data_IF_247847267406
#
_entry.id   IF_247847267406
#
_cell.length_a   1.000
_cell.length_b   1.000
_cell.length_c   1.000
_cell.angle_alpha   90.00
_cell.angle_beta   90.00
_cell.angle_gamma   90.00
#
_symmetry.space_group_name_H-M   'P 1'
#
loop_
_entity.id
_entity.type
_entity.pdbx_description
1 polymer ?
#
# COMPACT_ATOMS: atom_id res chain seq x y z
N UNK A 1 37.91 -16.75 -27.89
CA UNK A 1 37.51 -17.51 -27.08
C UNK A 1 37.16 -17.38 -25.40
N UNK A 2 37.77 -16.46 -24.77
CA UNK A 2 37.24 -15.60 -23.46
C UNK A 2 36.41 -14.87 -23.37
N UNK A 3 36.07 -14.08 -24.74
CA UNK A 3 34.73 -13.51 -24.74
C UNK A 3 33.53 -13.75 -24.75
N UNK A 4 33.73 -15.01 -25.80
CA UNK A 4 32.78 -15.93 -26.13
C UNK A 4 31.88 -16.40 -24.48
N UNK A 5 32.75 -16.90 -23.38
CA UNK A 5 32.72 -17.68 -22.60
C UNK A 5 31.77 -16.70 -21.46
N UNK A 6 32.32 -15.45 -21.31
CA UNK A 6 31.89 -14.80 -20.66
C UNK A 6 30.41 -14.33 -20.89
N UNK A 7 30.12 -13.89 -22.41
CA UNK A 7 29.19 -13.71 -22.93
C UNK A 7 28.01 -14.77 -22.39
N UNK A 8 28.16 -16.47 -22.46
CA UNK A 8 27.51 -17.58 -21.96
C UNK A 8 27.26 -17.65 -20.64
N UNK A 9 28.22 -17.09 -19.80
CA UNK A 9 27.93 -16.95 -18.29
C UNK A 9 27.26 -16.26 -17.57
N UNK A 10 27.63 -14.67 -18.27
CA UNK A 10 26.25 -13.73 -18.30
C UNK A 10 25.36 -14.40 -18.33
N UNK A 11 24.90 -14.50 -19.63
CA UNK A 11 23.60 -15.21 -20.40
C UNK A 11 22.91 -16.27 -19.37
N UNK A 12 23.67 -17.32 -18.63
CA UNK A 12 23.08 -18.32 -17.97
C UNK A 12 23.20 -17.75 -16.42
N UNK A 13 24.00 -16.71 -16.05
CA UNK A 13 23.68 -16.41 -14.44
C UNK A 13 21.80 -15.70 -14.67
N UNK A 14 22.30 -14.62 -15.24
CA UNK A 14 20.65 -13.74 -16.09
C UNK A 14 19.42 -14.78 -15.90
N UNK A 15 19.90 -15.54 -16.82
CA UNK A 15 18.16 -16.04 -17.13
C UNK A 15 18.18 -17.05 -15.95
N UNK A 16 18.82 -17.63 -15.14
CA UNK A 16 18.74 -18.04 -13.68
C UNK A 16 18.20 -17.32 -12.65
N UNK A 17 18.56 -16.25 -12.21
CA UNK A 17 18.14 -15.19 -11.63
C UNK A 17 16.52 -14.86 -12.14
N UNK A 18 16.22 -14.78 -13.39
CA UNK A 18 14.79 -14.27 -13.63
C UNK A 18 13.82 -15.46 -13.75
N UNK A 19 14.49 -16.82 -13.67
CA UNK A 19 13.69 -17.92 -13.60
C UNK A 19 13.79 -18.43 -12.17
N UNK A 20 14.82 -18.34 -10.91
CA UNK A 20 14.59 -18.04 -9.82
C UNK A 20 14.20 -17.19 -8.59
N UNK A 21 14.36 -15.87 -9.33
CA UNK A 21 13.41 -14.72 -8.22
C UNK A 21 12.39 -14.67 -8.51
N UNK A 22 11.55 -15.53 -7.39
CA UNK A 22 10.01 -15.66 -7.27
C UNK A 22 9.60 -14.43 -6.77
N UNK A 23 7.94 -13.91 -6.48
CA UNK A 23 7.75 -12.54 -6.03
C UNK A 23 8.24 -13.08 -4.28
N UNK A 24 8.72 -11.65 -3.98
CA UNK A 24 8.86 -11.39 -3.00
C UNK A 24 7.60 -11.34 -2.24
N UNK A 25 7.48 -12.23 -0.98
CA UNK A 25 6.02 -12.60 -0.50
C UNK A 25 5.96 -12.12 0.73
N UNK A 26 5.91 -10.29 0.93
CA UNK A 26 5.94 -9.69 2.01
C UNK A 26 4.45 -8.99 1.86
N UNK A 27 4.28 -10.23 2.77
CA UNK A 27 2.65 -9.69 2.89
C UNK A 27 2.28 -8.83 4.20
N UNK A 28 1.98 -7.53 3.64
CA UNK A 28 1.25 -6.30 4.01
C UNK A 28 -0.20 -7.18 5.10
N UNK A 29 -0.54 -6.79 5.87
CA UNK A 29 -1.79 -7.15 6.43
C UNK A 29 -2.52 -5.87 7.33
N UNK A 30 -3.55 -5.87 6.93
CA UNK A 30 -4.48 -4.74 7.56
C UNK A 30 -5.37 -5.73 8.67
N UNK A 31 -5.31 -5.12 9.75
CA UNK A 31 -6.28 -5.79 10.91
C UNK A 31 -7.04 -4.51 11.69
N UNK A 32 -8.21 -4.15 11.77
CA UNK A 32 -9.12 -3.42 12.49
C UNK A 32 -8.85 -4.06 14.11
N UNK A 33 -8.79 -2.87 14.33
CA UNK A 33 -8.62 -3.17 16.20
C UNK A 33 -10.25 -3.60 16.60
N UNK A 34 -9.99 -4.62 16.93
CA UNK A 34 -11.93 -5.16 17.57
C UNK A 34 -12.63 -5.45 16.14
N UNK A 35 -13.86 -5.30 16.18
CA UNK A 35 -14.86 -5.90 14.55
C UNK A 35 -14.97 -4.14 14.34
N UNK A 36 -14.76 -4.30 12.51
CA UNK A 36 -14.72 -3.44 12.00
C UNK A 36 -16.85 -3.52 11.19
N UNK A 37 -17.35 -3.03 12.16
CA UNK A 37 -18.78 -3.61 12.07
C UNK A 37 -19.16 -2.21 10.55
N UNK A 38 -19.75 -2.66 9.60
CA UNK A 38 -20.24 -2.38 8.39
C UNK A 38 -21.26 -0.83 9.03
N UNK A 39 -21.13 0.31 8.40
CA UNK A 39 -21.51 1.47 8.36
C UNK A 39 -20.86 2.13 9.82
N UNK A 40 -20.04 1.82 10.72
CA UNK A 40 -19.41 1.89 12.05
C UNK A 40 -18.06 2.58 11.65
N UNK A 41 -17.32 2.90 12.71
CA UNK A 41 -15.86 3.48 12.48
C UNK A 41 -14.88 2.30 12.85
N UNK A 42 -13.67 2.07 12.07
CA UNK A 42 -12.83 1.20 12.76
C UNK A 42 -11.26 1.82 13.01
N UNK A 43 -10.66 1.31 13.93
CA UNK A 43 -9.49 1.44 13.80
C UNK A 43 -8.35 0.50 13.02
N UNK A 44 -7.90 0.87 11.95
CA UNK A 44 -7.48 0.20 10.70
C UNK A 44 -5.90 -0.28 11.22
N UNK A 45 -5.26 -1.57 11.51
CA UNK A 45 -3.40 -1.36 11.86
C UNK A 45 -2.73 -1.82 10.39
N UNK A 46 -2.07 -1.32 10.01
CA UNK A 46 -0.88 -1.78 8.84
C UNK A 46 0.24 -2.63 8.85
N UNK A 47 0.37 -3.75 8.80
CA UNK A 47 1.59 -4.60 9.38
C UNK A 47 2.28 -4.70 7.72
N UNK A 48 3.35 -3.97 7.93
CA UNK A 48 4.49 -4.42 6.41
C UNK A 48 5.80 -5.11 7.48
N UNK A 49 5.77 -6.09 6.62
CA UNK A 49 7.18 -6.80 7.07
C UNK A 49 8.29 -6.22 6.22
N UNK A 50 9.52 -6.11 6.80
CA UNK A 50 10.71 -5.80 5.83
C UNK A 50 11.36 -7.09 5.85
N UNK A 51 11.50 -7.55 4.06
CA UNK A 51 11.81 -8.42 3.55
C UNK A 51 13.66 -8.77 3.42
N UNK A 52 14.62 -7.47 3.88
CA UNK A 52 15.91 -7.42 3.70
C UNK A 52 16.28 -6.88 4.23
N UNK A 53 17.31 -7.28 4.98
CA UNK A 53 18.30 -6.99 6.37
C UNK A 53 19.27 -6.37 6.10
N UNK A 54 19.45 -5.26 5.30
CA UNK A 54 19.98 -4.11 4.45
C UNK A 54 18.94 -2.97 4.24
N UNK A 55 17.36 -3.25 4.19
CA UNK A 55 16.96 -2.14 3.63
C UNK A 55 15.64 -2.12 5.14
N UNK A 56 14.93 -0.81 4.52
CA UNK A 56 13.67 -0.77 5.48
C UNK A 56 12.83 -0.01 4.46
N UNK A 57 11.07 -0.43 5.37
CA UNK A 57 9.98 0.30 4.19
C UNK A 57 10.51 1.99 4.47
N UNK A 58 10.33 2.71 3.45
CA UNK A 58 10.30 4.45 2.98
C UNK A 58 9.47 4.92 2.65
N UNK A 59 7.88 4.35 2.23
CA UNK A 59 7.17 4.80 1.74
C UNK A 59 5.69 3.70 2.30
N UNK A 60 4.83 4.28 2.43
CA UNK A 60 3.65 3.02 2.45
C UNK A 60 2.41 4.33 2.06
N UNK A 61 1.99 3.66 0.95
CA UNK A 61 0.74 4.05 -0.08
C UNK A 61 -0.49 3.06 0.43
N UNK A 62 -1.07 3.65 1.03
CA UNK A 62 -2.83 2.98 1.41
C UNK A 62 -3.67 3.91 0.26
N UNK A 63 -4.30 3.10 -0.81
CA UNK A 63 -5.53 3.34 -1.69
C UNK A 63 -6.99 3.01 -0.66
N UNK A 64 -7.75 4.29 -1.10
CA UNK A 64 -8.81 3.78 -0.52
C UNK A 64 -10.09 3.32 -1.69
N UNK A 65 -11.29 2.77 -1.19
CA UNK A 65 -12.45 2.28 -2.08
C UNK A 65 -12.76 3.83 -2.75
N UNK A 66 -13.46 3.47 -4.40
CA UNK A 66 -13.84 5.02 -4.85
C UNK A 66 -15.13 4.42 -4.78
N UNK A 67 -15.46 3.25 -5.52
CA UNK A 67 -16.82 2.27 -5.45
C UNK A 67 -17.85 2.17 -4.08
N UNK A 68 -16.82 2.52 -2.85
CA UNK A 68 -17.45 2.42 -1.75
C UNK A 68 -16.87 3.52 -0.80
N UNK A 69 -16.95 4.78 -1.04
CA UNK A 69 -15.95 5.36 -0.24
C UNK A 69 -16.01 6.20 1.25
N UNK A 70 -15.08 6.09 1.82
CA UNK A 70 -15.22 6.47 3.15
C UNK A 70 -15.35 8.14 3.28
N UNK A 71 -16.51 8.25 4.06
CA UNK A 71 -17.01 9.65 4.50
C UNK A 71 -15.84 10.60 5.42
N UNK A 72 -14.42 9.23 6.44
CA UNK A 72 -14.05 9.89 7.43
C UNK A 72 -12.55 9.03 7.05
N UNK A 73 -11.35 9.58 7.31
CA UNK A 73 -10.11 8.75 7.21
C UNK A 73 -9.34 9.65 7.75
N UNK A 74 -8.88 9.74 8.88
CA UNK A 74 -7.86 9.82 9.57
C UNK A 74 -6.20 9.35 9.82
N UNK A 75 -5.61 9.36 9.73
CA UNK A 75 -4.38 9.21 9.76
C UNK A 75 -3.54 9.26 11.06
N UNK A 76 -2.98 8.20 12.14
CA UNK A 76 -2.33 8.48 12.99
C UNK A 76 -0.73 9.12 12.92
N UNK A 77 -0.92 10.12 13.54
CA UNK A 77 0.77 10.79 13.53
C UNK A 77 1.68 9.79 13.84
N UNK A 78 2.74 9.29 13.23
CA UNK A 78 3.95 8.26 13.34
C UNK A 78 5.33 9.31 13.39
N UNK A 79 6.15 9.22 14.50
CA UNK A 79 7.00 9.64 14.85
C UNK A 79 8.43 9.66 13.85
N UNK A 80 8.44 10.41 12.80
CA UNK A 80 9.45 10.78 11.33
C UNK A 80 9.04 10.23 10.23
N UNK A 81 7.73 9.85 10.49
CA UNK A 81 7.28 9.60 8.93
C UNK A 81 6.40 11.07 8.81
N UNK A 82 6.24 11.15 7.63
CA UNK A 82 5.45 12.61 7.04
C UNK A 82 4.46 12.17 6.14
N UNK A 83 3.34 12.41 6.42
CA UNK A 83 2.13 11.66 5.75
C UNK A 83 1.05 12.80 5.01
N UNK A 84 0.89 12.43 3.85
CA UNK A 84 0.07 13.25 2.58
C UNK A 84 -1.49 12.74 2.60
N UNK A 85 -1.91 13.36 2.73
CA UNK A 85 -3.76 12.89 2.64
C UNK A 85 -3.87 13.48 0.99
N UNK A 86 -4.16 12.55 0.15
CA UNK A 86 -5.05 12.89 -1.56
C UNK A 86 -6.37 12.63 -0.91
N UNK A 87 -7.60 13.58 -1.77
CA UNK A 87 -8.56 13.64 -1.61
C UNK A 87 -9.23 13.81 -3.41
N UNK A 88 -10.43 12.42 -3.52
CA UNK A 88 -10.83 12.70 -5.29
C UNK A 88 -12.53 13.36 -4.83
N UNK A 89 -13.04 13.76 -5.91
CA UNK A 89 -14.27 13.98 -6.23
C UNK A 89 -15.09 12.43 -6.55
N UNK A 90 -16.08 12.36 -5.63
CA UNK A 90 -16.78 11.20 -5.86
C UNK A 90 -17.60 11.62 -6.58
N UNK A 91 -17.80 10.37 -7.77
CA UNK A 91 -19.08 10.30 -8.91
C UNK A 91 -20.20 10.69 -8.22
N UNK A 92 -20.85 10.32 -6.94
CA UNK A 92 -21.92 10.05 -6.38
C UNK A 92 -21.35 10.96 -4.60
N UNK A 93 -22.10 12.33 -4.39
CA UNK A 93 -22.16 12.31 -3.07
C UNK A 93 -22.41 11.97 -2.02
N UNK A 94 -21.94 11.68 -1.28
CA UNK A 94 -22.48 10.61 0.26
C UNK A 94 -23.32 11.86 1.30
N UNK A 95 -24.26 11.45 1.57
CA UNK A 95 -25.16 12.06 2.92
C UNK A 95 -24.77 11.72 3.93
N UNK A 96 -23.92 12.22 5.13
CA UNK A 96 -23.04 11.90 6.34
C UNK A 96 -24.32 13.33 6.93
N UNK A 97 -24.86 12.77 8.12
CA UNK A 97 -25.66 13.33 9.07
C UNK A 97 -26.30 14.54 8.50
N UNK A 98 -27.02 14.37 7.53
CA UNK A 98 -27.69 15.65 6.69
C UNK A 98 -27.07 16.53 6.03
N UNK A 99 -25.50 16.48 5.58
CA UNK A 99 -24.59 16.98 4.80
C UNK A 99 -24.17 16.45 3.73
N UNK A 100 -23.97 16.78 2.11
CA UNK A 100 -23.27 16.14 1.42
C UNK A 100 -21.98 16.43 0.97
N UNK A 101 -21.48 15.62 0.79
CA UNK A 101 -19.74 15.12 0.64
C UNK A 101 -19.53 14.84 -0.16
N UNK A 102 -18.82 15.76 -1.22
CA UNK A 102 -18.70 15.33 -2.37
C UNK A 102 -17.12 15.02 -3.00
N UNK A 103 -16.10 14.87 -1.97
CA UNK A 103 -14.36 14.41 -2.17
C UNK A 103 -14.40 13.84 -1.02
N UNK A 104 -14.10 12.58 -0.95
CA UNK A 104 -13.67 11.70 -0.34
C UNK A 104 -11.66 11.34 -0.05
N UNK A 105 -11.29 11.08 0.97
CA UNK A 105 -10.15 10.45 1.27
C UNK A 105 -9.50 9.46 0.05
N UNK A 106 -8.97 9.29 -1.08
CA UNK A 106 -8.72 8.30 -1.96
C UNK A 106 -6.99 7.98 -2.06
N UNK A 107 -6.91 8.28 -0.95
CA UNK A 107 -5.47 7.92 -0.71
C UNK A 107 -4.71 8.57 0.33
N UNK A 108 -3.90 8.09 1.05
CA UNK A 108 -2.81 8.25 2.69
C UNK A 108 -1.57 7.53 1.68
N UNK A 109 -0.46 8.55 2.32
CA UNK A 109 0.95 8.22 1.75
C UNK A 109 1.75 8.84 2.70
#
# INVERSE_FOLDING_TARGET
MRVSRIAIATGVAASTVLLLAGPAAAHVSVQPQGEAAKGGYATLNFKVPNERDQASTVKLEVNFPADHPLSSVTPEAVPGWKIDITKGKLDKPLEVHGKKITEAVSKVT
#
